data_IF_786311849254
#
_entry.id   IF_786311849254
#
_cell.length_a   1.000
_cell.length_b   1.000
_cell.length_c   1.000
_cell.angle_alpha   90.00
_cell.angle_beta   90.00
_cell.angle_gamma   90.00
#
_symmetry.space_group_name_H-M   'P 1'
#
loop_
_entity.id
_entity.type
_entity.pdbx_description
1 polymer ?
#
# COMPACT_ATOMS: atom_id res chain seq x y z
N UNK A 1 -28.57 3.31 -25.13
CA UNK A 1 -29.34 4.09 -23.78
C UNK A 1 -29.03 3.83 -22.89
N UNK A 2 -27.15 3.84 -22.15
CA UNK A 2 -27.41 3.12 -20.59
C UNK A 2 -27.08 4.23 -19.45
N UNK A 3 -28.38 3.76 -18.77
CA UNK A 3 -28.27 4.29 -17.75
C UNK A 3 -27.41 4.35 -16.82
N UNK A 4 -26.58 5.21 -16.66
CA UNK A 4 -25.38 4.93 -15.56
C UNK A 4 -26.25 5.44 -13.96
N UNK A 5 -26.43 4.54 -13.68
CA UNK A 5 -26.86 4.50 -12.18
C UNK A 5 -25.81 5.19 -11.18
N UNK A 6 -25.69 6.65 -11.08
CA UNK A 6 -24.79 7.31 -10.34
C UNK A 6 -25.54 6.86 -8.74
N UNK A 7 -24.06 5.79 -7.91
CA UNK A 7 -24.91 5.68 -6.89
C UNK A 7 -24.28 6.84 -5.95
N UNK A 8 -25.47 7.58 -5.44
CA UNK A 8 -25.22 8.51 -4.27
C UNK A 8 -25.01 7.66 -3.46
N UNK A 9 -23.68 7.88 -3.08
CA UNK A 9 -23.32 7.50 -1.45
C UNK A 9 -23.54 9.01 -0.58
N UNK A 10 -24.78 8.86 0.45
CA UNK A 10 -24.78 9.45 1.17
C UNK A 10 -23.87 9.91 2.63
N UNK A 11 -23.17 11.32 1.88
CA UNK A 11 -22.02 11.71 2.78
C UNK A 11 -22.33 11.78 4.24
N UNK A 12 -21.98 10.55 4.94
CA UNK A 12 -22.22 10.36 6.61
C UNK A 12 -21.86 11.77 7.27
N UNK A 13 -21.99 13.07 7.36
CA UNK A 13 -20.74 13.87 7.84
C UNK A 13 -20.39 13.42 9.01
N UNK A 14 -19.00 12.65 9.30
CA UNK A 14 -19.05 12.07 10.49
C UNK A 14 -17.71 13.29 11.03
N UNK A 15 -17.45 13.35 12.31
CA UNK A 15 -16.20 14.43 12.98
C UNK A 15 -15.14 13.51 12.72
N UNK A 16 -14.07 13.81 11.79
CA UNK A 16 -12.71 13.32 11.64
C UNK A 16 -11.95 13.25 13.10
N UNK A 17 -11.46 12.44 13.49
CA UNK A 17 -10.53 12.76 14.77
C UNK A 17 -8.83 12.45 14.74
N UNK A 18 -8.37 12.22 13.40
CA UNK A 18 -7.10 11.90 13.25
C UNK A 18 -6.53 13.64 13.49
N UNK A 19 -5.21 13.64 13.91
CA UNK A 19 -4.59 14.65 14.39
C UNK A 19 -3.34 14.64 13.71
N UNK A 20 -2.89 15.66 13.09
CA UNK A 20 -1.86 15.84 12.17
C UNK A 20 -0.49 16.23 12.56
N UNK A 21 -1.07 16.63 14.24
CA UNK A 21 0.03 16.88 15.13
C UNK A 21 0.47 15.89 15.68
N UNK A 22 -0.58 14.88 16.21
CA UNK A 22 0.05 13.88 17.04
C UNK A 22 0.92 12.88 15.90
N UNK A 23 0.41 13.01 14.73
CA UNK A 23 0.76 12.23 13.90
C UNK A 23 2.75 12.97 13.61
N UNK A 24 2.55 14.10 13.58
CA UNK A 24 3.87 14.87 13.40
C UNK A 24 4.63 14.24 14.95
N UNK A 25 4.26 14.26 15.95
CA UNK A 25 5.11 14.64 17.17
C UNK A 25 5.45 12.72 17.28
N UNK A 26 4.62 11.85 16.55
CA UNK A 26 5.34 10.35 16.23
C UNK A 26 6.33 9.98 15.05
N UNK A 27 6.30 10.73 14.10
CA UNK A 27 7.23 10.98 13.67
C UNK A 27 9.13 11.89 13.89
N UNK A 28 8.80 12.66 15.23
CA UNK A 28 9.74 13.05 16.01
C UNK A 28 9.95 11.85 16.67
N UNK A 29 9.44 11.23 17.57
CA UNK A 29 9.66 10.15 18.33
C UNK A 29 10.37 9.31 17.82
N UNK A 30 10.18 9.00 16.69
CA UNK A 30 10.69 7.97 16.09
C UNK A 30 12.45 8.26 15.60
N UNK A 31 12.33 9.36 14.87
CA UNK A 31 13.91 10.14 14.89
C UNK A 31 14.36 10.15 16.02
N UNK A 32 14.06 10.09 17.17
CA UNK A 32 15.00 10.26 18.10
C UNK A 32 15.10 9.34 19.27
N UNK A 33 14.84 8.01 18.90
CA UNK A 33 14.34 6.98 19.35
C UNK A 33 15.47 6.69 20.26
N UNK A 34 17.09 6.70 19.64
CA UNK A 34 18.24 6.52 20.25
C UNK A 34 19.13 7.56 19.40
N UNK A 35 20.80 7.06 20.15
CA UNK A 35 21.77 7.98 19.35
C UNK A 35 22.12 7.92 18.03
N UNK A 36 21.50 7.24 17.38
CA UNK A 36 21.92 6.73 16.06
C UNK A 36 20.98 7.20 15.48
N UNK A 37 19.72 7.26 15.52
CA UNK A 37 18.64 7.97 14.89
C UNK A 37 17.92 7.01 13.49
N UNK A 38 18.67 6.44 13.43
CA UNK A 38 19.05 4.99 12.19
C UNK A 38 18.04 3.73 12.35
N UNK A 39 16.96 3.93 10.97
CA UNK A 39 16.07 2.68 11.93
C UNK A 39 16.73 1.35 10.68
N UNK A 40 18.13 1.53 10.38
CA UNK A 40 18.70 0.13 9.65
C UNK A 40 18.21 -1.43 9.59
N UNK A 41 17.42 -2.04 9.27
CA UNK A 41 17.87 -3.53 9.45
C UNK A 41 19.16 -4.04 9.44
N UNK A 42 18.98 -4.73 10.65
CA UNK A 42 20.01 -5.31 11.45
C UNK A 42 20.76 -4.58 12.39
N UNK A 43 19.93 -3.03 12.91
CA UNK A 43 20.81 -2.25 13.74
C UNK A 43 20.22 -2.20 14.98
N UNK A 44 20.25 -1.29 16.42
CA UNK A 44 19.33 -0.99 17.38
C UNK A 44 18.28 -0.10 17.11
N UNK A 45 18.58 0.84 16.17
CA UNK A 45 17.82 1.66 16.01
C UNK A 45 16.42 1.08 15.28
N UNK A 46 16.48 -0.19 14.62
CA UNK A 46 15.32 -0.47 13.73
C UNK A 46 14.87 -1.20 15.25
N UNK A 47 15.18 -2.43 16.24
CA UNK A 47 14.63 -2.94 17.27
C UNK A 47 14.09 -1.90 18.17
N UNK A 48 15.17 -0.57 18.50
CA UNK A 48 14.49 -0.08 19.22
C UNK A 48 12.99 0.86 18.86
N UNK A 49 13.15 0.77 17.37
CA UNK A 49 11.45 1.47 16.94
C UNK A 49 10.18 0.22 16.87
N UNK A 50 10.67 -0.59 16.37
CA UNK A 50 9.37 -2.02 16.65
C UNK A 50 9.57 -1.56 18.22
N UNK A 51 9.76 -1.96 19.14
CA UNK A 51 9.31 -1.65 20.67
C UNK A 51 8.90 -0.24 20.70
N UNK A 52 8.99 0.31 20.02
CA UNK A 52 8.43 2.27 20.43
C UNK A 52 6.98 1.56 20.01
N UNK A 53 6.70 0.94 18.83
CA UNK A 53 5.54 0.40 18.21
C UNK A 53 4.56 -0.11 19.37
N UNK A 54 5.11 -1.06 19.81
CA UNK A 54 4.54 -1.97 20.47
C UNK A 54 4.21 -0.96 21.96
N UNK A 55 4.93 -0.31 22.70
CA UNK A 55 4.42 1.17 23.44
C UNK A 55 3.51 1.38 22.93
N UNK A 56 3.27 2.33 21.66
CA UNK A 56 2.04 3.02 21.63
C UNK A 56 0.78 2.62 21.35
N UNK A 57 1.36 0.84 20.92
CA UNK A 57 -0.09 0.44 20.82
C UNK A 57 -0.03 0.13 22.82
N UNK A 58 0.00 -0.27 23.14
CA UNK A 58 0.06 -0.54 24.55
C UNK A 58 -0.79 0.68 25.48
N UNK A 59 -0.13 2.00 25.03
CA UNK A 59 -0.74 2.92 25.29
C UNK A 59 -2.63 3.38 25.09
N UNK A 60 -2.12 3.43 23.94
CA UNK A 60 -4.10 3.12 23.49
C UNK A 60 -4.86 1.80 24.51
N UNK A 61 -4.33 0.82 24.72
CA UNK A 61 -4.87 -0.01 25.03
C UNK A 61 -3.54 -1.55 25.57
N UNK A 62 -3.54 -1.80 27.22
CA UNK A 62 -2.42 -3.05 27.31
C UNK A 62 -2.40 -4.45 26.59
N UNK A 63 -3.95 -4.55 26.21
CA UNK A 63 -3.98 -5.51 25.64
C UNK A 63 -4.11 -5.59 23.82
N UNK A 64 -3.62 -4.18 23.43
CA UNK A 64 -4.15 -4.72 22.04
C UNK A 64 -3.44 -5.82 21.81
N UNK A 65 -3.71 -6.54 20.68
CA UNK A 65 -3.57 -8.18 19.81
C UNK A 65 -2.05 -7.27 19.05
N UNK A 66 -1.17 -8.57 19.00
CA UNK A 66 0.28 -8.17 18.10
C UNK A 66 1.00 -9.31 17.67
N UNK A 67 1.02 -9.70 16.52
CA UNK A 67 2.08 -10.72 15.84
C UNK A 67 3.22 -9.66 15.39
N UNK A 68 4.51 -10.64 15.96
CA UNK A 68 6.28 -10.39 15.83
C UNK A 68 5.78 -11.59 14.53
N UNK A 69 6.23 -10.93 13.09
CA UNK A 69 6.85 -11.73 12.18
C UNK A 69 8.23 -11.80 11.67
N UNK A 70 9.47 -12.42 12.52
CA UNK A 70 10.59 -12.95 12.38
C UNK A 70 10.89 -13.48 11.03
N UNK A 71 12.03 -12.80 10.32
CA UNK A 71 12.59 -13.21 8.68
C UNK A 71 14.05 -12.58 9.14
N UNK A 72 14.94 -13.29 8.09
CA UNK A 72 16.21 -13.36 7.84
C UNK A 72 15.96 -12.89 6.36
N UNK A 73 16.77 -12.16 5.64
CA UNK A 73 17.81 -11.64 4.86
C UNK A 73 19.42 -11.62 4.61
N UNK A 74 19.92 -12.85 4.07
CA UNK A 74 21.31 -12.90 4.25
C UNK A 74 22.13 -12.75 5.43
N UNK A 75 21.31 -13.54 6.45
CA UNK A 75 22.00 -13.80 7.81
C UNK A 75 21.70 -12.51 8.95
N UNK A 76 20.92 -11.36 8.38
CA UNK A 76 20.19 -10.55 9.51
C UNK A 76 19.13 -10.32 9.17
N UNK A 77 18.62 -10.52 10.86
CA UNK A 77 17.62 -11.05 11.31
C UNK A 77 16.78 -9.71 11.38
N UNK A 78 15.31 -9.38 10.51
CA UNK A 78 14.33 -8.59 10.44
C UNK A 78 12.94 -9.07 10.93
N UNK A 79 12.28 -7.89 10.65
CA UNK A 79 11.01 -8.67 11.65
C UNK A 79 9.76 -7.22 11.25
N UNK A 80 8.92 -8.00 10.81
CA UNK A 80 7.56 -7.25 10.80
C UNK A 80 6.81 -7.01 12.02
N UNK A 81 5.83 -6.05 12.19
CA UNK A 81 5.08 -6.21 13.70
C UNK A 81 3.96 -5.71 12.99
N UNK A 82 2.90 -6.89 13.69
CA UNK A 82 1.41 -6.75 12.89
C UNK A 82 0.67 -6.10 14.12
N UNK A 83 -0.73 -5.29 14.25
CA UNK A 83 -1.43 -5.13 15.61
C UNK A 83 -2.64 -5.33 14.71
N UNK A 84 -3.50 -6.02 15.61
CA UNK A 84 -5.08 -6.29 15.04
C UNK A 84 -6.31 -6.05 15.95
N UNK A 85 -7.04 -5.01 15.57
CA UNK A 85 -7.96 -4.63 15.95
C UNK A 85 -9.56 -5.18 15.34
N UNK A 86 -10.70 -5.97 16.25
CA UNK A 86 -11.48 -6.40 16.21
C UNK A 86 -11.33 -7.84 15.18
N UNK A 87 -10.62 -8.85 15.84
CA UNK A 87 -10.31 -10.17 15.23
C UNK A 87 -11.55 -11.12 14.86
N UNK A 88 -12.61 -10.40 15.95
CA UNK A 88 -14.11 -11.47 15.61
C UNK A 88 -14.58 -10.94 14.10
N UNK A 89 -14.12 -10.26 13.59
CA UNK A 89 -14.84 -9.60 12.44
C UNK A 89 -13.97 -10.21 11.00
N UNK A 90 -15.07 -11.07 9.76
CA UNK A 90 -14.42 -12.14 9.06
C UNK A 90 -13.64 -11.13 8.17
N UNK A 91 -14.03 -9.64 7.52
CA UNK A 91 -13.21 -9.10 6.58
C UNK A 91 -11.94 -8.35 7.30
N UNK A 92 -10.66 -8.48 6.18
CA UNK A 92 -9.59 -8.23 6.89
C UNK A 92 -9.57 -6.61 5.74
N UNK A 93 -8.96 -5.38 6.57
CA UNK A 93 -8.36 -4.60 5.92
C UNK A 93 -7.00 -4.35 6.70
N UNK A 94 -5.69 -3.45 5.60
CA UNK A 94 -4.74 -3.65 6.10
C UNK A 94 -4.17 -2.52 5.88
N UNK A 95 -4.08 -1.75 6.96
CA UNK A 95 -3.14 -0.42 6.76
C UNK A 95 -1.62 -0.56 6.96
N UNK A 96 -0.95 -0.55 6.04
CA UNK A 96 0.43 -1.05 6.04
C UNK A 96 1.35 0.30 6.02
N UNK A 97 2.78 0.07 6.35
CA UNK A 97 3.76 1.30 5.95
C UNK A 97 5.00 0.87 6.02
N UNK A 98 6.21 1.08 5.78
CA UNK A 98 7.31 0.27 6.30
C UNK A 98 8.28 1.53 7.28
N UNK A 99 8.67 0.89 8.21
CA UNK A 99 9.47 1.71 9.26
C UNK A 99 11.44 1.48 9.25
N UNK A 100 11.67 0.88 8.08
CA UNK A 100 13.00 1.06 8.33
C UNK A 100 13.69 2.20 6.99
N UNK A 101 14.70 2.49 7.64
CA UNK A 101 15.29 3.81 6.84
C UNK A 101 16.59 3.49 5.90
N UNK A 102 16.43 3.62 5.34
CA UNK A 102 17.83 4.02 3.97
C UNK A 102 18.90 3.62 4.56
N UNK A 103 20.12 2.66 4.16
CA UNK A 103 21.36 2.49 4.92
C UNK A 103 22.05 3.28 4.25
N UNK A 104 21.92 4.32 3.24
CA UNK A 104 23.11 5.38 2.68
C UNK A 104 22.06 6.24 1.78
N UNK A 105 22.28 7.07 1.74
CA UNK A 105 21.99 8.46 1.34
C UNK A 105 22.37 8.19 -0.31
N UNK A 106 22.27 7.28 -1.09
CA UNK A 106 22.52 7.07 -2.72
C UNK A 106 22.27 8.40 -3.43
N UNK A 107 21.29 9.07 -3.28
CA UNK A 107 20.49 10.21 -4.01
C UNK A 107 20.67 11.60 -3.42
N UNK A 108 21.84 11.82 -2.49
CA UNK A 108 22.20 12.82 -2.14
C UNK A 108 22.93 13.83 -2.92
N UNK A 109 22.40 15.00 -3.26
CA UNK A 109 23.12 15.80 -4.21
C UNK A 109 25.49 16.09 -3.71
N UNK A 110 25.09 15.90 -3.00
CA UNK A 110 26.24 16.22 -2.34
C UNK A 110 27.01 14.47 -2.30
N UNK A 111 28.05 14.38 -2.94
CA UNK A 111 28.31 13.46 -3.13
C UNK A 111 29.04 12.54 -1.92
N UNK A 112 29.92 13.50 -1.07
CA UNK A 112 30.56 12.72 0.44
C UNK A 112 29.19 12.49 1.23
N UNK A 113 27.92 12.68 1.18
CA UNK A 113 26.81 12.21 1.98
C UNK A 113 26.45 10.92 1.37
N UNK A 114 26.45 10.69 0.26
CA UNK A 114 26.16 9.35 0.03
C UNK A 114 26.15 8.05 0.16
N UNK A 115 27.04 7.98 1.41
CA UNK A 115 27.62 7.20 1.88
C UNK A 115 26.76 6.71 3.43
N UNK A 116 26.27 8.33 3.88
CA UNK A 116 25.70 8.57 5.04
C UNK A 116 24.21 8.03 5.01
N UNK A 117 23.62 7.66 6.45
CA UNK A 117 22.44 6.90 6.28
C UNK A 117 21.21 8.15 6.34
N UNK A 118 20.03 7.61 5.67
CA UNK A 118 18.91 8.77 5.98
C UNK A 118 18.47 9.09 6.64
N UNK A 119 17.75 9.84 7.47
CA UNK A 119 17.17 10.09 8.62
C UNK A 119 16.14 9.10 8.55
N UNK A 120 14.95 8.81 7.29
CA UNK A 120 13.99 8.77 6.50
C UNK A 120 12.54 9.03 7.58
N UNK A 121 12.43 10.97 7.72
CA UNK A 121 11.42 10.99 8.11
C UNK A 121 10.17 11.18 7.29
N UNK A 122 10.13 10.99 6.12
CA UNK A 122 8.85 10.96 5.20
C UNK A 122 8.96 9.34 4.94
N UNK A 123 10.11 8.74 4.52
CA UNK A 123 10.76 7.71 3.97
C UNK A 123 10.90 6.56 5.01
N UNK A 124 10.29 6.00 5.82
CA UNK A 124 9.13 5.38 6.13
C UNK A 124 8.28 5.89 7.50
N UNK A 125 9.01 6.73 8.29
CA UNK A 125 8.29 7.49 9.82
C UNK A 125 7.05 7.72 9.47
N UNK A 126 6.74 8.59 8.12
CA UNK A 126 5.64 9.30 8.50
C UNK A 126 4.38 8.80 7.87
N UNK A 127 4.63 7.33 7.49
CA UNK A 127 3.33 6.25 7.38
C UNK A 127 3.22 5.52 8.85
N UNK A 128 4.25 5.15 9.05
CA UNK A 128 4.17 4.58 10.76
C UNK A 128 3.50 5.64 11.68
N UNK A 129 4.07 6.85 11.59
CA UNK A 129 2.84 7.64 12.18
C UNK A 129 1.60 7.80 11.87
N UNK A 130 1.12 7.43 10.93
CA UNK A 130 -0.04 8.04 9.94
C UNK A 130 -0.94 6.47 10.63
N UNK A 131 -0.21 5.58 11.02
CA UNK A 131 -0.68 4.24 11.38
C UNK A 131 -1.20 4.05 12.91
N UNK A 132 -0.13 4.93 13.66
CA UNK A 132 -0.53 5.21 15.16
C UNK A 132 -1.47 5.78 15.70
N UNK A 133 -1.57 6.63 14.48
CA UNK A 133 -2.68 7.59 15.15
C UNK A 133 -4.32 7.31 14.63
N UNK A 134 -4.37 6.53 13.26
CA UNK A 134 -5.42 5.75 13.10
C UNK A 134 -5.71 4.53 13.77
N UNK A 135 -4.78 4.35 14.53
CA UNK A 135 -5.24 3.17 15.65
C UNK A 135 -5.67 3.49 16.83
N UNK A 136 -5.27 4.45 17.11
CA UNK A 136 -5.93 5.42 18.38
C UNK A 136 -7.42 6.03 18.37
N UNK A 137 -7.86 6.65 16.85
CA UNK A 137 -9.13 6.96 16.54
C UNK A 137 -10.01 5.98 16.39
N UNK A 138 -9.43 4.42 15.78
CA UNK A 138 -10.43 3.55 15.69
C UNK A 138 -10.52 2.72 16.82
N UNK A 139 -9.32 2.29 17.85
CA UNK A 139 -9.81 1.79 18.88
C UNK A 139 -11.07 2.68 19.58
N UNK A 140 -11.27 4.11 19.35
CA UNK A 140 -11.89 4.49 20.57
C UNK A 140 -13.15 4.23 19.88
N UNK A 141 -13.16 3.72 18.39
CA UNK A 141 -14.81 3.60 17.51
C UNK A 141 -15.10 2.24 17.11
N UNK A 142 -14.51 1.31 17.86
CA UNK A 142 -14.24 -0.23 17.23
C UNK A 142 -15.30 -0.97 17.16
N UNK A 143 -16.38 -0.53 18.50
CA UNK A 143 -17.49 -1.43 18.29
C UNK A 143 -18.33 -0.54 17.37
N UNK A 144 -18.17 0.12 16.06
CA UNK A 144 -18.95 0.09 15.30
C UNK A 144 -18.18 0.33 13.82
N UNK A 145 -17.11 -0.52 13.95
CA UNK A 145 -16.35 -1.42 12.69
C UNK A 145 -16.66 -2.48 12.78
N UNK A 146 -16.98 -2.72 11.02
CA UNK A 146 -17.63 -4.15 10.60
C UNK A 146 -16.37 -4.82 10.03
N UNK A 147 -15.22 -4.35 9.84
CA UNK A 147 -14.27 -5.19 9.73
C UNK A 147 -12.95 -5.39 10.87
N UNK A 148 -12.12 -6.67 10.67
CA UNK A 148 -11.38 -6.69 11.21
C UNK A 148 -9.87 -5.20 10.64
N UNK A 149 -8.83 -4.79 11.61
CA UNK A 149 -8.28 -3.65 11.15
C UNK A 149 -6.75 -4.53 11.34
N UNK A 150 -6.06 -4.49 10.23
CA UNK A 150 -4.57 -4.53 10.70
C UNK A 150 -3.90 -3.61 10.24
N UNK A 151 -3.03 -3.34 11.41
CA UNK A 151 -1.89 -2.39 11.16
C UNK A 151 -0.60 -2.83 11.35
N UNK A 152 0.40 -3.11 10.05
CA UNK A 152 1.12 -3.68 9.62
C UNK A 152 2.27 -2.89 9.21
N UNK A 153 3.38 -2.79 9.87
CA UNK A 153 4.79 -2.34 10.15
C UNK A 153 6.31 -3.28 9.47
N UNK A 154 6.43 -2.48 7.88
CA UNK A 154 6.94 -3.53 7.24
C UNK A 154 8.75 -3.15 7.55
N UNK A 155 9.29 -4.45 7.89
CA UNK A 155 11.22 -3.85 7.55
C UNK A 155 11.64 -4.25 6.38
N UNK A 156 13.15 -3.78 6.15
CA UNK A 156 13.51 -4.19 4.89
C UNK A 156 13.54 -3.66 3.93
N UNK A 157 12.01 -2.72 3.73
CA UNK A 157 11.68 -2.41 2.29
C UNK A 157 12.62 -1.62 1.78
N UNK A 158 13.67 -0.52 2.09
CA UNK A 158 13.83 0.74 1.01
C UNK A 158 15.59 0.19 1.20
N UNK A 159 16.23 -0.95 1.12
CA UNK A 159 17.43 -1.51 1.18
C UNK A 159 18.07 -1.82 -0.50
N UNK A 160 17.01 -1.76 -1.55
CA UNK A 160 17.16 -2.26 -2.76
C UNK A 160 18.47 -1.15 -3.45
N UNK A 161 18.22 -1.22 -5.12
CA UNK A 161 19.50 -0.47 -5.94
C UNK A 161 18.68 0.57 -6.20
N UNK A 162 19.31 1.78 -6.25
CA UNK A 162 18.80 3.65 -6.27
C UNK A 162 20.04 3.72 -6.54
N UNK A 163 20.44 4.27 -7.96
CA UNK A 163 21.95 4.86 -7.77
C UNK A 163 23.17 4.09 -7.08
N UNK A 164 23.12 3.46 -6.30
CA UNK A 164 23.77 2.46 -5.14
C UNK A 164 22.56 1.60 -4.25
N UNK A 165 23.05 0.52 -3.54
CA UNK A 165 22.11 0.33 -2.69
C UNK A 165 22.37 0.60 -1.66
N UNK A 166 21.04 0.40 -0.92
CA UNK A 166 21.32 0.92 0.59
C UNK A 166 22.01 -0.35 1.44
N UNK A 167 21.93 -1.73 1.39
CA UNK A 167 22.68 -2.77 1.87
C UNK A 167 22.72 -3.14 0.50
N UNK A 168 24.29 -4.01 -0.02
CA UNK A 168 24.67 -4.65 -0.62
C UNK A 168 24.10 -6.02 -0.99
N UNK A 169 23.84 -6.08 -2.08
CA UNK A 169 22.65 -7.13 -2.41
C UNK A 169 21.35 -7.72 -1.94
N UNK A 170 20.85 -6.64 -1.12
CA UNK A 170 19.58 -6.34 -0.93
C UNK A 170 18.70 -6.14 -1.88
N UNK A 171 17.43 -6.47 -1.94
CA UNK A 171 16.37 -5.93 -2.86
C UNK A 171 15.57 -5.21 -2.11
N UNK A 172 14.56 -4.92 -3.07
CA UNK A 172 13.15 -3.53 -2.38
C UNK A 172 12.38 -4.56 -1.72
N UNK A 173 11.54 -3.87 -0.89
CA UNK A 173 10.15 -4.56 -0.17
C UNK A 173 10.42 -6.17 0.45
N UNK A 174 11.62 -6.24 0.74
CA UNK A 174 11.75 -7.93 1.37
C UNK A 174 11.08 -8.45 2.39
N UNK A 175 10.48 -7.38 3.46
CA UNK A 175 9.96 -7.38 4.40
C UNK A 175 8.39 -7.96 4.17
N UNK A 176 7.46 -7.32 3.00
CA UNK A 176 6.21 -7.59 2.92
C UNK A 176 6.11 -8.71 2.22
N UNK A 177 7.16 -9.08 0.75
CA UNK A 177 7.57 -9.92 0.20
C UNK A 177 7.48 -11.69 0.84
N UNK A 178 8.60 -11.38 2.34
CA UNK A 178 8.52 -12.10 2.85
C UNK A 178 7.19 -12.44 4.00
N UNK A 179 6.27 -11.21 4.53
CA UNK A 179 5.01 -11.22 5.11
C UNK A 179 4.09 -12.38 4.61
N UNK A 180 3.81 -11.61 3.13
CA UNK A 180 3.36 -12.28 1.95
C UNK A 180 3.34 -13.89 1.70
N UNK A 181 4.35 -14.12 2.02
CA UNK A 181 5.27 -15.96 1.85
C UNK A 181 4.15 -16.44 2.90
N UNK A 182 4.26 -16.26 4.03
CA UNK A 182 3.97 -16.47 5.32
C UNK A 182 2.10 -16.42 5.93
N UNK A 183 1.91 -15.18 4.89
CA UNK A 183 0.71 -14.61 5.60
C UNK A 183 -0.80 -15.75 6.16
N UNK A 184 -0.38 -16.64 5.40
CA UNK A 184 -1.52 -17.81 6.32
C UNK A 184 -1.27 -18.08 7.44
N UNK A 185 -0.27 -17.99 8.36
CA UNK A 185 0.09 -17.94 9.54
C UNK A 185 -0.84 -16.79 10.51
N UNK A 186 -1.33 -16.03 9.82
CA UNK A 186 -1.97 -14.96 10.86
C UNK A 186 -3.21 -15.00 10.60
N UNK A 187 -4.02 -15.17 9.89
CA UNK A 187 -5.40 -15.80 9.67
C UNK A 187 -6.06 -16.63 9.46
N UNK A 188 -7.20 -17.15 9.22
CA UNK A 188 -8.01 -18.15 8.85
C UNK A 188 -8.50 -18.33 7.67
N UNK A 189 -7.64 -18.59 6.73
CA UNK A 189 -8.44 -18.63 4.82
C UNK A 189 -9.58 -19.53 5.18
N UNK A 190 -10.38 -20.04 6.19
CA UNK A 190 -11.49 -21.08 6.18
C UNK A 190 -12.82 -20.07 6.58
N UNK A 191 -12.50 -18.89 7.06
CA UNK A 191 -13.68 -17.99 7.94
C UNK A 191 -12.76 -16.77 7.43
N UNK A 192 -11.84 -15.85 7.14
CA UNK A 192 -11.48 -14.84 7.01
C UNK A 192 -10.94 -14.56 5.79
N UNK A 193 -11.23 -13.09 5.09
CA UNK A 193 -10.86 -12.60 3.69
C UNK A 193 -10.28 -11.21 4.10
N UNK A 194 -9.56 -11.31 3.26
CA UNK A 194 -8.82 -9.77 2.94
C UNK A 194 -10.26 -8.92 2.12
N UNK A 195 -10.06 -7.38 2.39
CA UNK A 195 -10.57 -7.02 1.88
C UNK A 195 -9.84 -5.36 0.65
N UNK A 196 -9.15 -5.21 1.16
CA UNK A 196 -8.35 -4.49 0.66
C UNK A 196 -6.93 -4.44 1.78
N UNK A 197 -5.92 -3.65 1.02
CA UNK A 197 -4.67 -3.22 1.68
C UNK A 197 -4.14 -2.04 1.31
N UNK A 198 -4.09 -0.95 2.39
CA UNK A 198 -3.63 0.57 1.96
C UNK A 198 -2.37 0.98 2.45
N UNK A 199 -1.57 0.85 1.54
CA UNK A 199 -0.05 1.31 2.06
C UNK A 199 0.17 3.17 1.81
N UNK A 200 0.61 3.51 2.74
CA UNK A 200 1.27 4.40 3.29
C UNK A 200 2.94 4.51 3.53
N UNK A 201 3.31 5.23 1.98
CA UNK A 201 4.46 5.77 2.35
C UNK A 201 4.86 7.06 1.53
N UNK A 202 5.86 7.40 2.59
CA UNK A 202 6.36 8.98 2.13
C UNK A 202 4.90 9.91 2.29
N UNK A 203 4.01 9.75 3.10
CA UNK A 203 2.88 10.58 3.24
C UNK A 203 2.88 11.69 3.97
N UNK A 204 3.75 12.49 4.68
CA UNK A 204 4.12 13.48 5.25
C UNK A 204 4.99 14.31 4.95
N UNK A 205 5.33 14.38 2.86
CA UNK A 205 6.42 15.30 2.87
C UNK A 205 5.60 16.83 2.29
N UNK A 206 5.93 17.77 2.86
CA UNK A 206 5.82 19.11 2.74
C UNK A 206 5.32 19.15 1.13
N UNK A 207 4.89 20.27 0.35
CA UNK A 207 4.08 20.01 -0.68
C UNK A 207 3.71 18.53 -0.89
N UNK A 208 2.73 17.69 -0.41
CA UNK A 208 2.21 16.56 -0.35
C UNK A 208 1.20 16.97 -2.12
N UNK A 209 1.71 16.00 -2.95
CA UNK A 209 0.81 15.74 -3.84
C UNK A 209 0.97 14.17 -4.59
N UNK A 210 -0.03 13.50 -4.15
CA UNK A 210 0.04 12.02 -4.49
C UNK A 210 0.15 11.78 -6.61
N UNK A 211 1.07 10.35 -6.67
CA UNK A 211 0.65 9.97 -8.14
C UNK A 211 -0.36 8.89 -8.27
N UNK A 212 -0.81 8.80 -9.28
CA UNK A 212 -1.63 7.37 -9.54
C UNK A 212 -0.45 6.30 -10.27
N UNK A 213 -0.50 5.26 -8.87
CA UNK A 213 0.65 4.12 -9.03
C UNK A 213 0.06 3.34 -9.79
N UNK A 214 0.37 2.61 -10.62
CA UNK A 214 0.22 1.46 -11.67
C UNK A 214 0.02 0.34 -10.90
N UNK A 215 0.75 0.20 -10.26
CA UNK A 215 0.55 -1.55 -9.97
C UNK A 215 -0.48 -1.62 -8.82
N UNK A 216 -1.01 -0.53 -8.35
CA UNK A 216 -2.19 -0.16 -7.54
C UNK A 216 -3.36 -0.97 -7.99
N UNK A 217 -4.08 -1.55 -7.34
CA UNK A 217 -5.48 -2.01 -7.73
C UNK A 217 -6.47 -0.62 -8.06
N UNK A 218 -6.98 -0.10 -9.47
CA UNK A 218 -6.84 1.36 -9.83
C UNK A 218 -8.44 2.08 -9.30
N UNK A 219 -9.24 1.00 -8.91
CA UNK A 219 -10.49 1.17 -8.25
C UNK A 219 -10.83 1.37 -6.62
N UNK A 220 -9.25 0.96 -5.69
CA UNK A 220 -9.10 1.38 -4.33
C UNK A 220 -8.19 2.28 -4.57
N UNK A 221 -7.44 2.55 -5.43
CA UNK A 221 -6.68 4.27 -5.63
C UNK A 221 -7.41 4.93 -6.20
N UNK A 222 -8.59 4.98 -7.09
CA UNK A 222 -9.65 6.07 -7.51
C UNK A 222 -10.44 6.54 -6.32
N UNK A 223 -11.09 4.99 -5.26
CA UNK A 223 -12.05 5.69 -4.34
C UNK A 223 -10.91 6.63 -3.01
N UNK A 224 -9.90 6.30 -2.71
CA UNK A 224 -9.15 7.09 -2.08
C UNK A 224 -9.15 8.16 -2.52
N UNK A 225 -9.08 8.58 -4.01
CA UNK A 225 -8.62 10.03 -4.44
C UNK A 225 -9.81 10.68 -4.63
N UNK A 226 -10.66 10.44 -4.91
CA UNK A 226 -12.25 10.54 -4.53
C UNK A 226 -12.62 10.79 -3.31
N UNK A 227 -11.99 10.13 -2.05
CA UNK A 227 -12.68 10.73 -0.95
C UNK A 227 -11.72 12.05 -0.19
N UNK A 228 -10.31 11.81 -0.96
CA UNK A 228 -9.42 12.93 -0.44
C UNK A 228 -9.83 14.06 -1.26
N UNK A 229 -10.67 13.96 -2.20
CA UNK A 229 -10.99 15.45 -3.06
C UNK A 229 -12.39 16.06 -2.17
N UNK A 230 -13.13 15.04 -2.15
CA UNK A 230 -14.47 15.52 -1.41
C UNK A 230 -14.64 15.98 0.09
N UNK A 231 -13.16 15.96 0.94
CA UNK A 231 -12.57 16.18 2.02
C UNK A 231 -11.97 17.81 2.02
N UNK A 232 -11.79 17.95 0.77
CA UNK A 232 -11.18 19.23 0.01
C UNK A 232 -9.68 18.94 0.16
N UNK A 233 -9.14 18.22 -0.34
CA UNK A 233 -7.48 18.06 -0.44
C UNK A 233 -7.52 18.30 -1.62
N UNK A 234 -7.83 18.93 -2.46
CA UNK A 234 -7.91 18.63 -4.76
C UNK A 234 -6.64 18.76 -4.54
N UNK A 235 -5.43 19.72 -4.09
CA UNK A 235 -4.16 19.73 -4.34
C UNK A 235 -2.87 18.98 -4.23
N UNK A 236 -3.81 17.59 -3.10
CA UNK A 236 -2.94 16.84 -2.58
C UNK A 236 -3.40 15.75 -3.68
N UNK A 237 -4.53 15.77 -3.87
CA UNK A 237 -5.63 13.98 -4.55
C UNK A 237 -5.95 15.32 -6.40
N UNK A 238 -5.00 15.81 -7.18
CA UNK A 238 -5.58 16.32 -8.25
C UNK A 238 -5.88 15.34 -9.33
N UNK A 239 -6.65 16.07 -9.94
CA UNK A 239 -7.91 15.57 -11.02
C UNK A 239 -7.26 14.60 -11.91
N UNK A 240 -5.90 15.17 -12.49
CA UNK A 240 -5.04 14.80 -13.07
C UNK A 240 -3.41 14.33 -12.45
N UNK A 241 -2.98 12.98 -11.51
CA UNK A 241 -2.34 12.64 -11.04
C UNK A 241 -0.93 12.59 -12.03
N UNK A 242 0.09 12.26 -11.76
CA UNK A 242 1.37 11.99 -12.33
C UNK A 242 0.51 10.54 -12.52
N UNK A 243 1.65 9.78 -13.42
CA UNK A 243 1.60 8.46 -13.55
C UNK A 243 2.95 8.06 -13.58
N UNK A 244 2.46 6.89 -12.30
CA UNK A 244 3.82 6.41 -12.07
C UNK A 244 3.53 4.55 -11.96
N UNK A 245 4.87 3.91 -11.97
CA UNK A 245 4.78 2.27 -11.69
C UNK A 245 5.98 2.45 -10.33
N UNK A 246 6.14 2.18 -9.38
CA UNK A 246 7.05 1.68 -8.19
C UNK A 246 6.68 0.44 -7.90
N UNK A 247 7.70 0.17 -7.69
CA UNK A 247 7.83 -1.57 -6.73
C UNK A 247 7.62 -1.40 -5.11
N UNK A 248 6.57 -1.22 -4.53
CA UNK A 248 6.59 -0.68 -3.12
C UNK A 248 6.05 -2.31 -2.47
N UNK A 249 5.62 -1.83 -1.02
CA UNK A 249 5.09 -3.19 -0.41
C UNK A 249 3.75 -3.66 -0.50
N UNK A 250 3.15 -2.76 -1.62
CA UNK A 250 1.88 -3.24 -1.77
C UNK A 250 1.32 -4.37 -3.11
N UNK A 251 2.72 -4.31 -3.60
CA UNK A 251 2.52 -5.22 -4.57
C UNK A 251 2.59 -6.60 -4.71
N UNK A 252 3.59 -7.04 -3.22
CA UNK A 252 3.62 -8.56 -2.56
C UNK A 252 2.07 -8.69 -2.48
N UNK A 253 1.09 -7.85 -2.16
CA UNK A 253 -0.31 -8.00 -1.76
C UNK A 253 -1.42 -8.66 -2.92
N UNK A 254 -1.09 -7.54 -3.83
CA UNK A 254 -1.53 -7.43 -5.52
C UNK A 254 -0.71 -9.02 -6.15
N UNK A 255 0.03 -9.77 -5.55
CA UNK A 255 0.53 -10.60 -6.36
C UNK A 255 -0.18 -11.74 -5.88
N UNK A 256 -0.63 -11.62 -4.62
CA UNK A 256 -1.19 -12.71 -3.60
C UNK A 256 -2.49 -12.65 -3.94
N UNK A 257 -3.25 -11.55 -4.41
CA UNK A 257 -4.62 -11.56 -5.28
C UNK A 257 -5.55 -10.48 -3.90
N UNK A 258 -4.83 -9.87 -3.14
CA UNK A 258 -5.45 -8.70 -1.79
C UNK A 258 -5.73 -7.46 -3.05
N UNK A 259 -6.72 -6.85 -2.91
CA UNK A 259 -6.53 -5.69 -3.48
C UNK A 259 -5.80 -4.27 -2.91
N UNK A 260 -4.65 -3.81 -3.07
CA UNK A 260 -4.16 -2.92 -2.46
C UNK A 260 -3.69 -1.71 -3.40
N UNK A 261 -3.48 -0.49 -2.88
CA UNK A 261 -3.52 0.76 -3.26
C UNK A 261 -2.14 1.28 -2.42
N UNK A 262 -1.48 1.93 -3.29
CA UNK A 262 -0.37 2.96 -2.58
C UNK A 262 -0.67 4.39 -2.67
N UNK A 263 -0.46 5.23 -1.54
CA UNK A 263 -0.78 6.59 -1.36
C UNK A 263 1.19 7.11 -0.94
N UNK A 264 1.63 7.36 -2.36
CA UNK A 264 2.71 7.94 -1.98
C UNK A 264 3.04 9.03 -2.78
N UNK A 265 4.06 10.07 -2.42
CA UNK A 265 3.76 11.15 -2.80
C UNK A 265 4.72 11.28 -3.96
N UNK A 266 4.55 12.44 -5.06
CA UNK A 266 5.79 12.98 -6.36
C UNK A 266 6.72 13.40 -5.73
N UNK A 267 7.50 12.15 -6.12
CA UNK A 267 8.87 12.28 -5.96
C UNK A 267 9.91 12.61 -6.80
N UNK A 268 9.32 12.06 -8.61
CA UNK A 268 10.10 12.27 -9.16
C UNK A 268 10.43 13.20 -10.07
N UNK A 269 9.78 13.89 -10.05
CA UNK A 269 9.80 15.53 -11.04
C UNK A 269 9.61 16.83 -10.16
N UNK A 270 10.21 17.71 -10.68
CA UNK A 270 10.06 18.95 -10.28
C UNK A 270 8.96 19.63 -10.70
N UNK A 271 8.02 19.95 -10.05
CA UNK A 271 8.21 20.09 -8.52
C UNK A 271 8.04 19.01 -7.80
N UNK A 272 8.34 17.79 -7.81
CA UNK A 272 8.56 16.66 -6.96
C UNK A 272 8.94 16.95 -5.16
N UNK A 273 8.44 16.34 -4.46
CA UNK A 273 9.50 16.25 -3.28
C UNK A 273 10.70 15.85 -3.52
N UNK A 274 11.79 16.70 -3.36
CA UNK A 274 13.51 16.20 -3.66
C UNK A 274 14.07 15.66 -2.82
N UNK A 275 13.64 15.41 -1.36
CA UNK A 275 14.54 14.64 -0.39
C UNK A 275 14.96 13.09 -0.40
N UNK A 276 14.10 12.41 -1.01
CA UNK A 276 14.27 10.96 -1.28
C UNK A 276 15.39 10.30 -1.77
N UNK A 277 15.45 9.36 -0.44
CA UNK A 277 17.17 8.79 -0.27
C UNK A 277 18.19 9.60 -0.39
N UNK A 278 17.82 11.07 0.73
CA UNK A 278 18.82 12.21 0.90
C UNK A 278 19.07 12.25 2.15
N UNK A 279 20.12 12.51 2.90
CA UNK A 279 20.30 13.04 4.69
C UNK A 279 19.35 14.15 4.80
N UNK A 280 18.39 14.67 3.67
CA UNK A 280 17.58 15.84 3.84
C UNK A 280 16.22 15.15 3.94
N UNK A 281 15.76 14.17 4.15
CA UNK A 281 14.63 13.41 4.27
C UNK A 281 14.51 13.22 5.99
N UNK A 282 14.63 14.43 6.63
CA UNK A 282 14.36 14.84 8.29
C UNK A 282 13.29 15.36 8.50
N UNK A 283 12.97 15.98 9.26
CA UNK A 283 12.23 16.61 10.37
C UNK A 283 11.71 17.73 9.60
N UNK A 284 12.23 18.31 9.14
CA UNK A 284 12.21 19.65 8.37
C UNK A 284 11.24 19.32 6.57
N UNK A 285 11.72 18.19 6.11
CA UNK A 285 10.86 17.86 5.08
C UNK A 285 9.43 17.28 5.20
N UNK A 286 9.21 17.46 5.84
CA UNK A 286 7.23 16.97 6.65
C UNK A 286 6.69 18.31 7.06
N UNK A 287 5.45 17.83 6.85
CA UNK A 287 4.53 18.84 7.69
C UNK A 287 3.41 18.27 8.21
N UNK A 288 2.37 18.75 9.23
CA UNK A 288 1.74 17.91 10.09
C UNK A 288 0.55 17.98 9.43
N UNK A 289 0.26 19.07 8.29
CA UNK A 289 -1.16 19.24 7.36
C UNK A 289 -0.79 18.38 6.90
N UNK A 290 0.05 17.62 6.14
CA UNK A 290 0.64 16.30 4.84
C UNK A 290 -0.50 15.24 5.90
N UNK A 291 0.54 15.00 7.27
CA UNK A 291 0.22 14.13 7.55
C UNK A 291 -1.54 14.35 7.83
N UNK A 292 -1.99 15.32 8.68
CA UNK A 292 -3.49 15.25 8.79
C UNK A 292 -4.10 15.20 6.84
N UNK A 293 -3.80 15.83 6.00
CA UNK A 293 -4.58 15.14 4.86
C UNK A 293 -4.27 13.84 4.58
N UNK A 294 -3.58 13.14 4.95
CA UNK A 294 -3.49 11.60 4.37
C UNK A 294 -4.60 10.70 5.37
N UNK A 295 -3.78 10.92 6.85
CA UNK A 295 -5.09 10.08 7.98
C UNK A 295 -6.37 10.39 7.78
N UNK A 296 -6.49 11.81 7.73
CA UNK A 296 -8.37 11.91 7.68
C UNK A 296 -9.15 11.30 6.54
N UNK A 297 -8.32 10.97 5.25
CA UNK A 297 -7.92 10.83 3.84
C UNK A 297 -8.49 9.31 4.10
N UNK A 298 -7.74 8.07 4.89
CA UNK A 298 -7.53 7.35 5.38
C UNK A 298 -8.96 6.65 6.42
N UNK A 299 -9.24 7.60 7.27
CA UNK A 299 -9.86 7.85 8.40
C UNK A 299 -11.65 7.44 7.90
N UNK A 300 -11.40 8.78 6.64
CA UNK A 300 -13.18 8.74 5.97
C UNK A 300 -13.05 7.65 5.30
N UNK A 301 -12.30 7.19 4.06
CA UNK A 301 -12.52 5.67 3.46
C UNK A 301 -13.00 4.56 4.49
N UNK A 302 -12.41 4.36 5.51
CA UNK A 302 -12.71 3.39 6.66
C UNK A 302 -14.41 3.90 7.27
N UNK A 303 -14.75 4.88 7.71
CA UNK A 303 -16.16 4.92 7.75
C UNK A 303 -16.89 4.96 6.61
N UNK A 304 -16.70 5.38 5.37
CA UNK A 304 -17.47 4.86 4.17
C UNK A 304 -17.78 3.26 3.96
N UNK A 305 -16.79 2.68 4.07
CA UNK A 305 -17.03 1.67 4.28
C UNK A 305 -16.92 0.24 4.98
N UNK A 306 -16.55 0.77 5.93
CA UNK A 306 -16.38 -0.34 7.56
C UNK A 306 -16.75 0.34 8.51
N UNK A 307 -17.50 0.88 8.66
CA UNK A 307 -18.72 1.21 9.80
C UNK A 307 -20.02 1.05 9.68
N UNK A 308 -20.87 0.88 10.95
CA UNK A 308 -21.90 0.66 10.83
C UNK A 308 -22.77 1.50 10.35
N UNK A 309 -22.68 1.66 8.69
CA UNK A 309 -23.74 2.15 7.77
C UNK A 309 -24.60 0.61 7.49
N UNK A 310 -25.98 0.81 7.16
CA UNK A 310 -26.88 -0.35 6.42
C UNK A 310 -26.40 -0.65 5.43
N UNK A 311 -25.19 -0.66 5.09
CA UNK A 311 -24.36 -0.93 3.86
C UNK A 311 -24.55 -2.41 3.52
N UNK A 312 -25.41 -2.96 2.54
CA UNK A 312 -25.38 -4.25 2.10
C UNK A 312 -23.74 -4.42 0.89
N UNK A 313 -22.97 -3.63 1.18
CA UNK A 313 -21.98 -4.14 0.07
C UNK A 313 -20.75 -4.24 0.63
N UNK A 314 -21.20 -5.24 1.77
CA UNK A 314 -20.10 -5.45 2.47
C UNK A 314 -19.18 -6.58 1.60
N UNK A 315 -18.25 -7.51 1.14
CA UNK A 315 -17.60 -8.26 0.16
C UNK A 315 -17.41 -7.78 -1.60
N UNK A 316 -18.55 -6.74 -1.64
CA UNK A 316 -19.35 -6.47 -2.94
C UNK A 316 -18.47 -4.63 -3.60
N UNK A 317 -17.47 -4.36 -2.76
CA UNK A 317 -16.81 -2.98 -3.02
C UNK A 317 -16.47 -3.28 -5.00
N UNK A 318 -16.05 -2.40 -5.77
CA UNK A 318 -15.25 -2.46 -7.09
C UNK A 318 -13.93 -3.31 -7.31
N UNK A 319 -13.57 -3.01 -5.83
CA UNK A 319 -12.10 -3.20 -5.81
C UNK A 319 -12.08 -4.94 -5.28
N UNK A 320 -13.22 -5.25 -4.77
CA UNK A 320 -12.91 -6.91 -4.29
C UNK A 320 -13.58 -7.61 -5.38
N UNK A 321 -14.22 -7.15 -6.57
CA UNK A 321 -14.70 -7.71 -7.57
C UNK A 321 -13.63 -7.91 -8.83
N UNK A 322 -12.93 -7.10 -8.71
CA UNK A 322 -11.99 -7.05 -10.05
C UNK A 322 -11.15 -8.34 -10.70
N UNK A 323 -10.77 -9.19 -9.55
CA UNK A 323 -10.21 -10.61 -9.62
C UNK A 323 -11.25 -11.22 -10.99
N UNK A 324 -12.71 -11.27 -10.46
CA UNK A 324 -13.60 -11.73 -11.33
C UNK A 324 -14.19 -11.84 -12.44
N UNK A 325 -13.68 -10.71 -12.67
CA UNK A 325 -14.18 -9.68 -14.20
C UNK A 325 -13.07 -9.60 -15.13
N UNK A 326 -12.31 -9.70 -14.79
CA UNK A 326 -10.93 -9.62 -15.99
C UNK A 326 -10.61 -11.23 -16.14
N UNK A 327 -10.90 -12.27 -15.19
CA UNK A 327 -10.23 -13.45 -15.61
C UNK A 327 -11.92 -14.73 -16.01
N UNK A 328 -12.63 -13.89 -16.30
CA UNK A 328 -14.09 -14.43 -17.01
C UNK A 328 -14.02 -13.72 -18.58
N UNK A 329 -13.40 -12.43 -18.73
CA UNK A 329 -14.03 -11.89 -20.24
C UNK A 329 -12.63 -11.88 -20.75
N UNK A 330 -11.08 -12.28 -20.02
CA UNK A 330 -10.24 -12.69 -20.50
C UNK A 330 -10.03 -13.76 -21.27
N UNK A 331 -10.91 -14.94 -20.05
CA UNK A 331 -10.77 -16.15 -20.79
C UNK A 331 -12.10 -16.29 -22.05
N UNK A 332 -13.07 -15.82 -21.90
CA UNK A 332 -14.07 -15.68 -22.64
C UNK A 332 -13.46 -15.49 -24.28
N UNK A 333 -12.64 -14.01 -24.12
CA UNK A 333 -11.88 -13.51 -25.23
C UNK A 333 -10.89 -14.45 -25.90
N UNK A 334 -10.05 -15.21 -25.25
CA UNK A 334 -9.19 -16.31 -25.47
C UNK A 334 -10.24 -17.07 -26.51
N UNK A 335 -11.12 -18.17 -25.92
CA UNK A 335 -12.00 -18.89 -26.15
C UNK A 335 -12.68 -18.59 -27.56
N UNK A 336 -12.72 -17.03 -27.55
CA UNK A 336 -13.52 -16.69 -28.96
C UNK A 336 -12.01 -16.42 -29.61
N UNK A 337 -11.07 -15.86 -29.50
CA UNK A 337 -9.83 -15.78 -30.65
C UNK A 337 -9.70 -17.29 -31.26
N UNK A 338 -9.56 -18.65 -29.91
CA UNK A 338 -9.13 -19.90 -30.09
C UNK A 338 -10.19 -20.38 -31.78
N UNK A 339 -11.35 -20.44 -31.36
CA UNK A 339 -12.53 -20.66 -32.29
C UNK A 339 -12.24 -19.94 -33.54
N UNK A 340 -11.85 -18.96 -33.67
CA UNK A 340 -11.99 -18.27 -34.84
C UNK A 340 -10.21 -18.30 -35.50
N UNK A 341 -9.07 -18.47 -34.95
CA UNK A 341 -8.04 -18.88 -35.28
C UNK A 341 -8.47 -20.86 -35.82
N UNK A 342 -8.99 -21.53 -34.91
CA UNK A 342 -8.80 -23.02 -35.43
C UNK A 342 -10.09 -22.87 -36.31
N UNK A 343 -11.30 -22.07 -37.23
CA UNK A 343 -11.99 -21.70 -37.91
C UNK A 343 -11.03 -21.60 -39.32
N UNK A 344 -10.19 -20.81 -39.28
CA UNK A 344 -9.03 -20.37 -40.12
C UNK A 344 -8.38 -21.06 -40.49
N UNK A 345 -7.73 -22.20 -39.97
CA UNK A 345 -6.78 -23.16 -40.17
C UNK A 345 -7.59 -24.45 -40.80
N UNK A 346 -8.89 -24.56 -40.29
CA UNK A 346 -9.78 -25.64 -41.17
C UNK A 346 -9.98 -25.10 -42.20
N UNK A 347 -10.74 -23.78 -42.57
CA UNK A 347 -10.68 -23.27 -43.69
C UNK A 347 -9.38 -23.53 -44.75
N UNK A 348 -7.98 -22.85 -44.57
CA UNK A 348 -7.13 -22.90 -44.87
C UNK A 348 -6.85 -24.62 -45.49
N UNK A 349 -6.74 -25.58 -44.74
CA UNK A 349 -6.82 -27.12 -45.10
C UNK A 349 -7.71 -27.88 -46.15
N UNK A 350 -9.31 -27.27 -45.49
CA UNK A 350 -10.11 -27.48 -46.91
C UNK A 350 -9.80 -26.84 -47.97
N UNK A 351 -9.45 -25.78 -48.23
CA UNK A 351 -9.35 -24.97 -49.42
C UNK A 351 -8.24 -25.88 -50.21
N UNK A 352 -6.97 -26.40 -49.02
CA UNK A 352 -5.51 -27.17 -50.15
C UNK A 352 -6.48 -28.39 -50.17
N UNK A 353 -6.90 -29.02 -49.76
CA UNK A 353 -7.17 -30.26 -49.95
C UNK A 353 -8.36 -30.29 -51.14
N UNK A 354 -9.28 -29.19 -51.74
CA UNK A 354 -9.73 -29.36 -52.93
C UNK A 354 -8.98 -28.70 -53.62
N UNK A 355 -8.16 -27.79 -53.55
CA UNK A 355 -7.19 -27.52 -54.60
C UNK A 355 -6.25 -29.32 -55.09
N UNK A 356 -5.75 -29.67 -54.41
CA UNK A 356 -4.61 -30.86 -55.02
C UNK A 356 -5.90 -32.35 -55.49
N UNK A 357 -7.09 -32.17 -55.13
CA UNK A 357 -8.11 -32.99 -55.81
C UNK A 357 -8.59 -32.50 -56.92
N UNK A 358 -8.18 -31.06 -57.34
CA UNK A 358 -8.56 -30.40 -58.77
C UNK A 358 -7.68 -30.72 -59.53
N UNK A 359 -6.42 -30.65 -59.04
CA UNK A 359 -5.27 -31.17 -59.72
C UNK A 359 -4.97 -32.86 -60.16
N UNK A 360 -5.24 -33.60 -59.26
CA UNK A 360 -5.81 -34.74 -59.64
C UNK A 360 -6.81 -35.50 -60.51
N UNK A 361 -7.38 -34.51 -60.86
CA UNK A 361 -8.76 -34.80 -61.79
C UNK A 361 -8.20 -34.13 -63.25
N UNK A 362 -7.26 -33.57 -63.10
CA UNK A 362 -6.55 -32.66 -64.99
C UNK A 362 -5.66 -33.62 -65.61
N UNK A 363 -5.00 -34.08 -64.78
CA UNK A 363 -3.83 -35.61 -65.07
C UNK A 363 -4.37 -36.92 -65.21
#
# INVERSE_FOLDING_TARGET
>A
MFFLTSNSFSNIQVSLHFSGDNAYSYVEDQLNINATHFRIPGYQGREDCAEYFIEKFREINLNFSYDLHNFTIQSVECQNVLFKLNEHNNNIVILGAHYDSRARATKDPDELKRDEPVPGANDGASGCAVLIDLARVFYSLKENLTCQLWFLFFDAEDQGYDYGPGISGWDWCEGSDKFVEDIENFYNSSLESFDAMILLDMVGGVNLKFINEQYSTSSLLEELFEVGRLLGYISQFPNNPEVRSIRDDHVAFVNYGIPSADLIINFWNNPGWPYHHTVNDDIIAISASSLEVTGKTVEQFIYNHYFNNNNSDFGNYPWTNYNNLLDTDIVILIMILGVIFGGIIIFFFIRRTRANKRELIRN
#
